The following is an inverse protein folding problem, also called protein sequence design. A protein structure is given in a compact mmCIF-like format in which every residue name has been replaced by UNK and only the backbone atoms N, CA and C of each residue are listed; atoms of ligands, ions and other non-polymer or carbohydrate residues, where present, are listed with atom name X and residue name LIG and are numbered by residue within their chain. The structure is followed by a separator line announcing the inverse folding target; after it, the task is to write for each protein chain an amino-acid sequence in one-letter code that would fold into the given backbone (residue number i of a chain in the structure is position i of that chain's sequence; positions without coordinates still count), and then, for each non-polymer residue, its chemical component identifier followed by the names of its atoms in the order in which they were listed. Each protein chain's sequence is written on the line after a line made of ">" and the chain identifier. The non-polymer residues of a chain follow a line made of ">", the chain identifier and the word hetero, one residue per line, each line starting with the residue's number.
data_IF_875810457105
#
_entry.id   IF_875810457105
#
_cell.length_a   1.000
_cell.length_b   1.000
_cell.length_c   1.000
_cell.angle_alpha   90.00
_cell.angle_beta   90.00
_cell.angle_gamma   90.00
#
_symmetry.space_group_name_H-M   'P 1'
#
loop_
_entity.id
_entity.type
_entity.pdbx_description
1 polymer ?
#
# COMPACT_ATOMS: atom_id res chain seq x y z
N UNK A 1 -17.79 -7.91 -22.84
CA UNK A 1 -18.28 -8.79 -21.67
C UNK A 1 -18.06 -10.13 -21.13
N UNK A 2 -17.24 -10.73 -22.63
CA UNK A 2 -16.52 -12.43 -22.32
C UNK A 2 -15.30 -11.68 -21.84
N UNK A 3 -14.29 -10.80 -22.53
CA UNK A 3 -12.96 -10.82 -22.34
C UNK A 3 -12.53 -10.84 -20.76
N UNK A 4 -12.99 -9.95 -20.04
CA UNK A 4 -12.83 -9.48 -18.35
C UNK A 4 -12.80 -11.30 -17.88
N UNK A 5 -13.99 -12.20 -18.43
CA UNK A 5 -14.12 -13.11 -17.46
C UNK A 5 -12.79 -14.22 -17.76
N UNK A 6 -12.44 -14.07 -19.08
CA UNK A 6 -11.16 -15.06 -19.08
C UNK A 6 -9.49 -14.43 -18.66
N UNK A 7 -9.36 -13.42 -18.72
CA UNK A 7 -8.50 -12.56 -17.64
C UNK A 7 -8.28 -12.97 -16.66
N UNK A 8 -10.15 -13.15 -15.79
CA UNK A 8 -9.60 -13.47 -14.24
C UNK A 8 -9.87 -15.01 -14.42
N UNK A 9 -9.76 -15.80 -15.08
CA UNK A 9 -10.08 -16.95 -15.04
C UNK A 9 -8.71 -17.56 -15.52
N UNK A 10 -8.03 -17.09 -16.08
CA UNK A 10 -6.52 -17.37 -16.56
C UNK A 10 -5.68 -16.90 -15.25
N UNK A 11 -5.65 -16.21 -14.46
CA UNK A 11 -4.81 -15.18 -13.19
C UNK A 11 -5.13 -16.31 -12.35
N UNK A 12 -6.63 -16.96 -12.04
CA UNK A 12 -6.79 -18.30 -11.37
C UNK A 12 -5.76 -19.34 -11.30
N UNK A 13 -6.19 -19.45 -12.70
CA UNK A 13 -5.05 -20.86 -13.23
C UNK A 13 -3.68 -20.86 -12.83
N UNK A 14 -3.12 -19.86 -13.11
CA UNK A 14 -1.99 -19.86 -12.84
C UNK A 14 -1.39 -19.92 -11.41
N UNK A 15 -2.19 -19.67 -10.17
CA UNK A 15 -1.80 -19.88 -9.44
C UNK A 15 -1.42 -21.21 -8.54
N UNK A 16 -2.57 -22.18 -9.29
CA UNK A 16 -2.12 -23.52 -9.17
C UNK A 16 -1.14 -24.72 -9.56
N UNK A 17 -0.57 -24.07 -10.62
CA UNK A 17 0.56 -24.64 -11.18
C UNK A 17 1.97 -24.44 -10.27
N UNK A 18 1.92 -23.67 -9.45
CA UNK A 18 2.73 -23.55 -8.51
C UNK A 18 3.56 -24.35 -7.25
N UNK A 19 2.97 -25.70 -7.38
CA UNK A 19 3.17 -27.14 -6.61
C UNK A 19 4.29 -27.69 -7.78
N UNK A 20 5.34 -27.54 -7.17
CA UNK A 20 6.42 -28.04 -8.10
C UNK A 20 7.37 -28.14 -6.96
N UNK A 21 8.20 -28.59 -6.05
CA UNK A 21 9.27 -28.97 -5.48
C UNK A 21 9.58 -28.62 -4.02
N UNK A 22 9.44 -29.30 -2.89
CA UNK A 22 10.11 -30.09 -1.60
C UNK A 22 10.81 -28.84 -0.79
N UNK A 23 10.17 -28.34 -0.54
CA UNK A 23 9.94 -27.19 0.88
C UNK A 23 8.36 -26.88 1.03
N UNK A 24 7.69 -26.71 1.84
CA UNK A 24 6.40 -26.49 1.87
C UNK A 24 6.55 -25.30 2.58
N UNK A 25 6.85 -24.21 2.06
CA UNK A 25 6.58 -22.32 2.09
C UNK A 25 5.17 -22.53 3.03
N UNK A 26 5.60 -22.02 3.95
CA UNK A 26 4.71 -21.96 4.96
C UNK A 26 4.04 -20.17 3.89
N UNK A 27 2.35 -20.58 4.46
CA UNK A 27 1.69 -19.58 3.54
C UNK A 27 0.72 -18.75 4.94
N UNK A 28 0.63 -17.47 4.96
CA UNK A 28 0.22 -16.85 5.83
C UNK A 28 -1.29 -16.07 5.48
N UNK A 29 -2.26 -15.58 5.41
CA UNK A 29 -3.37 -14.63 5.30
C UNK A 29 -3.27 -13.72 6.19
N UNK A 30 -3.33 -12.02 5.86
CA UNK A 30 -3.50 -11.49 7.07
C UNK A 30 -4.66 -10.54 6.79
N UNK A 31 -5.77 -9.59 7.65
CA UNK A 31 -6.18 -8.46 7.81
C UNK A 31 -5.50 -7.60 8.16
N UNK A 32 -4.86 -6.64 7.86
CA UNK A 32 -4.71 -5.19 8.07
C UNK A 32 -5.89 -3.98 8.18
N UNK A 33 -5.61 -3.05 9.33
CA UNK A 33 -6.26 -1.65 9.07
C UNK A 33 -4.82 -0.66 9.57
N UNK A 34 -5.11 -0.11 8.49
CA UNK A 34 -4.13 1.29 9.00
C UNK A 34 -4.13 2.92 8.95
N UNK A 35 -4.36 3.68 9.20
CA UNK A 35 -4.00 5.26 9.48
C UNK A 35 -3.13 5.60 9.24
N UNK A 36 -3.26 7.21 8.96
CA UNK A 36 -1.62 8.01 9.01
C UNK A 36 -1.70 9.10 8.29
N UNK A 37 -0.97 10.00 8.15
CA UNK A 37 -1.15 11.17 7.75
C UNK A 37 0.14 11.70 6.96
N UNK A 38 0.08 12.91 5.97
CA UNK A 38 1.38 13.56 5.24
C UNK A 38 2.19 13.72 5.99
N UNK A 39 3.18 13.78 5.62
CA UNK A 39 4.30 13.75 5.97
C UNK A 39 4.81 15.23 6.15
N UNK A 40 5.35 16.17 7.44
CA UNK A 40 4.87 17.44 7.90
C UNK A 40 5.28 18.24 6.44
N UNK A 41 4.20 18.92 5.94
CA UNK A 41 3.85 19.85 4.72
C UNK A 41 2.89 20.99 5.10
N UNK A 42 3.43 22.39 4.71
CA UNK A 42 2.54 23.12 5.32
C UNK A 42 1.69 23.35 3.90
N UNK A 43 2.31 22.46 2.78
CA UNK A 43 1.16 23.52 1.45
C UNK A 43 -0.04 22.55 1.15
N UNK A 44 -0.29 21.44 2.14
CA UNK A 44 -1.71 20.47 2.02
C UNK A 44 -1.62 19.74 2.91
N UNK A 45 -3.34 19.36 3.18
CA UNK A 45 -3.29 18.65 4.46
C UNK A 45 -3.70 16.84 3.76
N UNK A 46 -3.42 15.43 4.30
CA UNK A 46 -3.34 14.55 3.76
C UNK A 46 -3.60 13.45 5.05
N UNK A 47 -5.21 13.03 5.14
CA UNK A 47 -4.88 11.98 6.32
C UNK A 47 -5.59 10.62 5.30
N UNK A 48 -4.96 9.68 5.71
CA UNK A 48 -5.93 8.39 5.37
C UNK A 48 -6.24 7.50 6.38
N UNK A 49 -7.00 6.49 6.54
CA UNK A 49 -7.35 5.14 6.62
C UNK A 49 -7.11 4.33 5.89
N UNK A 50 -6.92 2.55 6.01
CA UNK A 50 -7.19 1.85 5.46
C UNK A 50 -7.21 0.35 5.76
N UNK A 51 -8.12 -0.43 4.89
CA UNK A 51 -8.14 -1.85 4.86
C UNK A 51 -6.77 -2.55 4.33
N UNK A 52 -6.77 -3.82 3.98
CA UNK A 52 -5.14 -4.63 3.60
C UNK A 52 -5.51 -5.93 3.50
N UNK A 53 -5.75 -6.86 2.78
CA UNK A 53 -5.25 -8.51 3.07
C UNK A 53 -3.90 -8.34 2.43
N UNK A 54 -3.51 -9.25 3.23
CA UNK A 54 -2.13 -9.65 2.75
C UNK A 54 -1.91 -10.94 2.61
N UNK A 55 -1.10 -11.78 1.82
CA UNK A 55 -0.90 -12.92 1.61
C UNK A 55 0.88 -13.14 1.33
N UNK A 56 1.19 -13.84 2.37
CA UNK A 56 2.54 -13.57 2.46
C UNK A 56 2.67 -15.22 2.11
N UNK A 57 4.10 -15.74 1.83
CA UNK A 57 4.73 -17.06 1.68
C UNK A 57 5.93 -16.74 1.26
N UNK A 58 5.93 -17.86 2.14
CA UNK A 58 8.06 -18.00 2.56
C UNK A 58 8.82 -18.94 1.72
N UNK A 59 9.63 -17.63 1.03
CA UNK A 59 10.05 -18.33 -0.11
C UNK A 59 11.41 -19.38 0.64
N UNK A 60 12.30 -18.87 1.79
CA UNK A 60 13.24 -19.37 2.36
C UNK A 60 13.24 -18.95 3.98
N UNK A 61 13.63 -19.74 4.51
CA UNK A 61 14.38 -20.04 5.82
C UNK A 61 15.55 -20.28 6.10
N UNK A 62 16.11 -18.95 7.08
CA UNK A 62 17.92 -19.52 7.59
C UNK A 62 17.58 -19.88 9.06
N UNK A 63 18.99 -20.00 9.54
CA UNK A 63 18.96 -19.72 11.38
C UNK A 63 18.59 -18.55 11.79
N UNK A 64 18.50 -17.93 11.07
CA UNK A 64 17.87 -16.20 11.55
C UNK A 64 17.42 -15.60 10.85
N UNK A 65 17.01 -16.07 9.71
CA UNK A 65 16.08 -14.87 8.70
C UNK A 65 14.89 -15.65 7.83
N UNK A 66 13.94 -15.30 7.94
CA UNK A 66 12.59 -15.59 7.13
C UNK A 66 12.57 -14.67 6.04
N UNK A 67 12.61 -15.39 4.76
CA UNK A 67 12.23 -14.61 3.30
C UNK A 67 10.95 -14.61 3.26
N UNK A 68 10.07 -14.03 3.16
CA UNK A 68 8.34 -13.75 2.10
C UNK A 68 8.54 -12.93 0.71
N UNK A 69 7.67 -13.59 -0.05
CA UNK A 69 6.93 -12.84 -0.82
C UNK A 69 5.40 -12.20 -0.54
N UNK A 70 5.27 -11.05 -0.57
CA UNK A 70 4.16 -10.51 0.04
C UNK A 70 2.98 -10.13 -1.31
N UNK A 71 1.73 -10.65 -1.38
CA UNK A 71 0.91 -9.62 -2.16
C UNK A 71 -0.08 -9.34 -1.18
N UNK A 72 -0.45 -8.02 -1.59
CA UNK A 72 -1.41 -6.45 -1.07
C UNK A 72 -2.23 -5.84 -1.07
N UNK A 73 -3.63 -6.61 -1.90
CA UNK A 73 -4.98 -5.83 -1.94
C UNK A 73 -5.09 -4.45 -0.84
N UNK A 74 -5.28 -3.45 -1.32
CA UNK A 74 -5.49 -2.43 -0.01
C UNK A 74 -6.55 -1.55 -0.62
N UNK A 75 -7.23 -1.32 0.28
CA UNK A 75 -8.46 0.12 -0.09
C UNK A 75 -8.66 0.91 0.88
N UNK A 76 -7.94 2.41 0.60
CA UNK A 76 -7.62 3.64 1.08
C UNK A 76 -8.58 4.41 1.12
N UNK A 77 -8.60 5.16 1.87
CA UNK A 77 -9.62 6.44 2.35
C UNK A 77 -9.10 7.55 2.91
N UNK A 78 -9.03 8.64 2.02
CA UNK A 78 -8.14 9.63 2.51
C UNK A 78 -8.63 10.71 2.38
N UNK A 79 -8.47 11.95 2.81
CA UNK A 79 -8.96 13.29 2.65
C UNK A 79 -7.85 13.99 2.51
N UNK A 80 -7.96 14.98 1.02
CA UNK A 80 -7.36 16.03 1.08
C UNK A 80 -7.92 17.60 0.82
N UNK A 81 -6.84 18.52 1.33
CA UNK A 81 -7.14 19.46 1.41
C UNK A 81 -6.04 20.38 0.75
N UNK A 82 -5.47 21.59 -0.26
CA UNK A 82 -4.60 22.20 -0.93
C UNK A 82 -4.86 23.24 0.53
N UNK A 83 -3.96 23.80 1.38
CA UNK A 83 -3.91 24.74 1.98
C UNK A 83 -2.81 26.07 1.56
N UNK A 84 -1.89 25.78 0.45
CA UNK A 84 -1.29 26.78 0.19
C UNK A 84 -1.75 27.15 -1.16
N UNK A 85 -2.33 27.81 -1.84
CA UNK A 85 -3.16 28.31 -3.24
C UNK A 85 -2.29 28.51 -4.18
N UNK A 86 -0.91 29.15 -3.78
CA UNK A 86 0.16 29.63 -4.68
C UNK A 86 0.83 28.57 -5.01
N UNK A 87 0.85 26.72 -4.73
CA UNK A 87 0.88 25.72 -5.34
C UNK A 87 0.37 26.18 -6.72
N UNK A 88 -0.70 26.66 -6.82
CA UNK A 88 -1.39 26.48 -8.44
C UNK A 88 -0.68 27.88 -8.98
N UNK A 89 0.28 28.15 -9.51
CA UNK A 89 0.33 29.20 -10.41
C UNK A 89 -0.26 29.96 -11.22
N UNK A 90 -0.07 31.33 -11.74
CA UNK A 90 -0.88 32.38 -11.89
C UNK A 90 -0.95 31.75 -14.22
N UNK A 91 0.72 31.27 -14.18
CA UNK A 91 1.04 30.99 -15.45
C UNK A 91 0.32 29.33 -15.76
N UNK A 92 -0.38 28.73 -15.25
CA UNK A 92 -1.45 27.27 -15.21
C UNK A 92 -2.87 28.07 -15.89
N UNK A 93 -3.10 27.01 -16.98
CA UNK A 93 -4.66 27.85 -17.58
C UNK A 93 -5.32 27.22 -16.60
N UNK A 94 -6.51 28.26 -16.17
CA UNK A 94 -7.80 28.24 -15.34
C UNK A 94 -7.23 28.05 -13.88
N UNK A 95 -6.24 29.20 -13.93
CA UNK A 95 -5.30 28.89 -12.09
C UNK A 95 -6.46 29.29 -10.94
N UNK A 96 -7.46 30.53 -11.53
CA UNK A 96 -8.38 30.81 -10.74
C UNK A 96 -9.78 29.78 -10.17
N UNK A 97 -9.89 29.13 -11.39
CA UNK A 97 -10.90 27.73 -11.22
C UNK A 97 -10.44 26.66 -10.36
N UNK A 98 -8.95 25.96 -10.71
CA UNK A 98 -7.91 24.73 -10.18
C UNK A 98 -7.69 25.37 -8.29
N UNK A 99 -7.16 26.98 -8.17
CA UNK A 99 -7.45 27.08 -6.55
C UNK A 99 -8.68 27.28 -6.09
N UNK A 100 -9.55 27.49 -6.88
CA UNK A 100 -11.17 27.05 -5.91
C UNK A 100 -11.81 25.87 -5.78
N UNK A 101 -10.84 25.09 -6.64
CA UNK A 101 -11.55 23.39 -6.74
C UNK A 101 -10.27 23.01 -6.41
N UNK A 102 -9.26 23.18 -5.68
CA UNK A 102 -7.94 22.23 -4.89
C UNK A 102 -7.64 23.14 -3.60
N UNK A 103 -8.48 23.83 -3.05
CA UNK A 103 -8.54 24.23 -1.76
C UNK A 103 -9.89 23.90 -0.78
N UNK A 104 -10.94 23.12 -1.49
CA UNK A 104 -11.74 22.81 -0.78
C UNK A 104 -11.18 20.87 -0.80
N UNK A 105 -12.24 20.83 0.76
CA UNK A 105 -11.73 19.45 1.25
C UNK A 105 -12.40 18.32 0.47
N UNK A 106 -11.81 17.13 0.12
CA UNK A 106 -11.84 16.07 -1.08
C UNK A 106 -11.68 15.01 -0.41
N UNK A 107 -13.18 13.92 -0.70
CA UNK A 107 -12.18 12.97 -0.23
C UNK A 107 -12.21 12.14 -1.17
N UNK A 108 -10.97 11.44 -0.52
CA UNK A 108 -10.39 10.36 -2.00
C UNK A 108 -10.17 8.76 -1.30
N UNK A 109 -10.96 8.04 -2.48
CA UNK A 109 -10.54 6.33 -2.87
C UNK A 109 -9.49 6.47 -3.66
N UNK A 110 -8.91 5.27 -2.99
CA UNK A 110 -7.63 4.46 -3.66
C UNK A 110 -7.85 3.35 -3.68
N UNK A 111 -7.20 2.46 -4.52
CA UNK A 111 -7.31 0.80 -4.70
C UNK A 111 -5.84 0.51 -5.23
N UNK A 112 -5.15 -0.10 -3.98
CA UNK A 112 -3.75 -0.60 -4.48
C UNK A 112 -3.49 -2.04 -4.61
N UNK A 113 -2.37 -2.62 -5.24
CA UNK A 113 -2.13 -4.09 -5.43
C UNK A 113 -0.49 -4.22 -5.04
N UNK A 114 -0.19 -3.96 -3.78
CA UNK A 114 1.10 -3.78 -3.54
C UNK A 114 2.00 -5.49 -3.65
N UNK A 115 2.78 -5.48 -4.50
CA UNK A 115 3.80 -6.73 -4.11
C UNK A 115 4.91 -6.69 -3.63
N UNK A 116 5.45 -7.26 -2.66
CA UNK A 116 6.64 -6.44 -2.18
C UNK A 116 7.71 -8.36 -1.45
N UNK A 117 8.55 -7.96 -0.80
CA UNK A 117 9.40 -8.62 0.36
C UNK A 117 9.32 -8.17 1.08
N UNK A 118 9.61 -8.96 1.99
CA UNK A 118 9.24 -9.33 3.80
C UNK A 118 11.04 -9.91 4.07
N UNK A 119 12.02 -9.32 4.62
CA UNK A 119 13.03 -9.54 5.67
C UNK A 119 12.63 -9.91 7.24
N UNK A 120 12.27 -11.04 7.86
CA UNK A 120 11.90 -11.40 8.74
C UNK A 120 13.30 -11.92 10.45
N UNK A 121 13.18 -11.40 10.61
CA UNK A 121 14.27 -11.93 11.98
C UNK A 121 13.54 -12.49 13.47
N UNK A 122 13.33 -13.49 13.30
CA UNK A 122 12.85 -14.09 14.83
C UNK A 122 13.96 -13.58 16.03
N UNK A 123 12.99 -12.89 16.97
CA UNK A 123 13.45 -12.81 18.36
C UNK A 123 13.66 -13.29 19.44
N UNK A 124 12.13 -13.80 19.74
CA UNK A 124 12.11 -15.71 20.38
C UNK A 124 11.50 -16.29 19.68
N UNK A 125 10.91 -17.17 20.53
CA UNK A 125 10.00 -18.22 20.05
C UNK A 125 8.82 -17.68 19.41
N UNK A 126 8.07 -16.73 20.04
CA UNK A 126 6.95 -15.61 19.72
C UNK A 126 6.94 -14.93 18.78
N UNK A 127 8.05 -13.88 18.95
CA UNK A 127 8.13 -12.84 18.60
C UNK A 127 9.09 -12.59 17.55
N UNK A 128 8.96 -11.73 16.51
CA UNK A 128 9.52 -11.68 15.29
C UNK A 128 9.83 -9.55 15.12
N UNK A 129 10.61 -9.31 14.67
CA UNK A 129 11.16 -7.98 13.84
C UNK A 129 11.21 -8.28 12.58
N UNK A 130 10.87 -7.43 11.61
CA UNK A 130 11.26 -7.74 10.21
C UNK A 130 11.13 -6.17 9.58
N UNK A 131 11.45 -5.85 7.90
CA UNK A 131 11.20 -4.92 7.26
C UNK A 131 10.50 -5.67 6.08
N UNK A 132 10.14 -4.64 5.66
CA UNK A 132 8.82 -5.30 4.14
C UNK A 132 8.64 -3.83 3.50
N UNK A 133 9.34 -4.16 2.25
CA UNK A 133 8.93 -3.05 0.89
C UNK A 133 7.92 -3.61 0.45
N UNK A 134 6.99 -2.87 -0.27
CA UNK A 134 6.40 -3.15 -1.46
C UNK A 134 5.95 -1.94 -2.55
N UNK A 135 6.14 -2.36 -3.88
CA UNK A 135 5.27 -1.84 -4.71
C UNK A 135 4.08 -1.86 -5.84
N UNK A 136 3.47 -1.54 -5.94
CA UNK A 136 1.84 -1.56 -6.88
C UNK A 136 1.51 -0.55 -7.56
N UNK A 137 0.65 -0.84 -8.48
CA UNK A 137 -0.36 -0.14 -9.05
C UNK A 137 -1.71 0.22 -8.32
N UNK A 138 -1.75 1.19 -8.35
CA UNK A 138 -2.85 1.91 -8.25
C UNK A 138 -3.67 2.64 -9.06
N UNK A 139 -5.22 3.13 -8.60
CA UNK A 139 -6.28 3.92 -9.13
C UNK A 139 -6.61 4.85 -8.15
N UNK A 140 -6.81 6.29 -8.04
CA UNK A 140 -7.41 6.88 -7.43
C UNK A 140 -8.47 7.60 -8.38
N UNK A 141 -9.85 7.65 -7.28
CA UNK A 141 -10.59 8.11 -7.93
C UNK A 141 -11.08 9.47 -8.13
N UNK A 142 -10.20 10.10 -7.75
CA UNK A 142 -10.02 11.85 -7.51
C UNK A 142 -8.98 12.59 -7.98
N UNK A 143 -8.96 13.64 -8.95
CA UNK A 143 -8.15 14.73 -8.86
C UNK A 143 -7.70 15.98 -8.01
N UNK A 144 -6.13 15.63 -7.45
CA UNK A 144 -6.00 16.88 -6.88
C UNK A 144 -4.80 17.73 -7.87
N UNK A 145 -4.29 18.87 -7.28
CA UNK A 145 -3.18 19.76 -8.01
C UNK A 145 -2.00 18.84 -7.83
N UNK A 146 -1.99 17.43 -7.02
CA UNK A 146 -0.75 16.52 -6.60
C UNK A 146 -0.48 15.59 -7.61
N UNK A 147 -1.54 14.95 -8.01
CA UNK A 147 -1.99 13.92 -8.61
C UNK A 147 -3.22 13.48 -9.42
N UNK A 148 -2.77 13.08 -10.65
CA UNK A 148 -4.46 12.86 -11.80
C UNK A 148 -5.42 11.70 -11.32
N UNK A 149 -6.28 12.07 -11.32
CA UNK A 149 -7.47 11.22 -11.52
C UNK A 149 -6.78 9.98 -12.03
N UNK A 150 -6.96 8.45 -11.77
CA UNK A 150 -6.39 7.42 -12.29
C UNK A 150 -5.43 6.71 -11.45
N UNK A 151 -4.36 6.46 -12.96
CA UNK A 151 -3.25 5.22 -12.23
C UNK A 151 -2.72 5.90 -11.82
N UNK A 152 -2.10 5.14 -10.90
CA UNK A 152 -0.53 5.56 -10.05
C UNK A 152 0.10 4.29 -9.72
N UNK A 153 1.21 4.75 -8.88
CA UNK A 153 2.10 3.88 -8.11
C UNK A 153 2.31 3.87 -6.48
N UNK A 154 1.96 2.76 -5.87
CA UNK A 154 1.86 3.20 -4.35
C UNK A 154 3.22 2.45 -4.10
N UNK A 155 4.35 2.91 -3.23
CA UNK A 155 5.17 2.38 -2.32
C UNK A 155 5.40 2.63 -1.01
N UNK A 156 5.38 0.95 -0.28
CA UNK A 156 5.67 1.61 1.52
C UNK A 156 7.00 0.95 1.47
N UNK A 157 7.54 1.46 2.35
CA UNK A 157 8.43 0.85 3.52
C UNK A 157 8.10 0.44 4.71
N UNK A 158 8.72 -0.23 5.26
CA UNK A 158 7.56 -0.61 6.64
C UNK A 158 8.71 -1.63 7.72
N UNK A 159 8.70 -0.59 9.14
CA UNK A 159 8.95 -1.79 10.03
C UNK A 159 8.07 -2.72 10.66
N UNK A 160 8.50 -3.85 11.16
CA UNK A 160 7.26 -4.62 11.95
C UNK A 160 7.75 -5.13 13.04
N UNK A 161 6.76 -5.35 14.13
CA UNK A 161 6.50 -6.48 15.53
C UNK A 161 5.21 -7.31 14.95
N UNK A 162 5.84 -8.46 15.11
CA UNK A 162 4.81 -9.30 15.16
C UNK A 162 4.78 -10.39 16.47
N UNK A 163 3.75 -10.91 17.22
CA UNK A 163 3.61 -11.96 18.25
C UNK A 163 3.03 -12.60 17.66
N UNK A 164 3.32 -14.31 17.49
CA UNK A 164 2.69 -15.34 17.38
C UNK A 164 2.38 -15.96 18.62
N UNK A 165 0.74 -16.66 18.70
CA UNK A 165 -0.01 -17.24 19.97
C UNK A 165 -0.46 -18.42 18.55
N UNK A 166 -0.35 -19.48 18.63
CA UNK A 166 -0.50 -20.91 18.26
C UNK A 166 -0.47 -20.56 16.50
N UNK A 167 -1.79 -20.25 15.89
CA UNK A 167 -1.81 -20.10 14.86
C UNK A 167 -1.94 -18.30 14.59
N UNK A 168 -2.08 -17.60 15.46
CA UNK A 168 -2.60 -16.34 14.93
C UNK A 168 -1.07 -15.95 15.15
N UNK A 169 -0.89 -14.58 14.45
CA UNK A 169 -0.13 -13.44 14.80
C UNK A 169 -0.34 -12.33 14.89
N UNK A 170 -0.04 -11.59 15.63
CA UNK A 170 -0.21 -10.18 15.71
C UNK A 170 0.75 -8.93 15.55
N UNK A 171 0.32 -8.34 14.91
CA UNK A 171 1.24 -7.62 13.81
C UNK A 171 0.82 -6.12 14.11
N UNK A 172 2.15 -5.26 14.42
CA UNK A 172 1.94 -3.58 14.23
C UNK A 172 3.54 -3.14 13.83
N UNK A 173 3.18 -1.73 12.28
CA UNK A 173 4.70 -1.88 11.97
C UNK A 173 3.88 -0.48 11.32
N UNK A 174 4.87 0.31 11.68
CA UNK A 174 4.69 1.68 10.90
C UNK A 174 5.50 1.89 9.72
N UNK A 175 5.07 2.71 9.04
CA UNK A 175 4.90 2.46 7.61
C UNK A 175 5.27 3.42 7.00
N UNK A 176 5.88 4.06 5.66
CA UNK A 176 6.16 5.19 5.00
C UNK A 176 5.63 5.19 3.89
N UNK A 177 4.51 5.76 3.18
CA UNK A 177 4.37 5.41 1.89
C UNK A 177 4.39 6.66 0.69
N UNK A 178 4.65 6.43 -0.40
CA UNK A 178 4.42 7.14 -1.49
C UNK A 178 4.39 6.57 -2.54
N UNK A 179 3.27 7.94 -3.06
CA UNK A 179 1.92 7.74 -4.25
C UNK A 179 2.67 8.53 -5.02
N UNK A 180 2.96 8.28 -6.28
CA UNK A 180 3.14 9.40 -7.73
C UNK A 180 2.30 8.55 -8.72
N UNK A 181 2.69 8.67 -9.99
CA UNK A 181 1.93 8.39 -11.09
C UNK A 181 2.97 8.29 -12.49
N UNK A 182 4.64 8.09 -11.75
CA UNK A 182 4.95 8.51 -12.65
C UNK A 182 5.73 9.16 -13.71
N UNK A 183 4.61 10.28 -13.80
CA UNK A 183 5.07 10.87 -14.84
C UNK A 183 4.04 10.41 -15.99
N UNK A 184 3.32 9.59 -15.74
CA UNK A 184 2.55 9.25 -16.76
C UNK A 184 1.34 10.04 -17.09
N UNK A 185 0.84 11.33 -16.36
CA UNK A 185 -0.36 12.07 -16.17
C UNK A 185 0.43 13.55 -15.66
N UNK A 186 -0.14 14.42 -16.00
CA UNK A 186 0.03 15.89 -16.14
C UNK A 186 0.42 16.14 -14.48
N UNK A 187 -0.24 15.90 -13.69
CA UNK A 187 -0.26 16.18 -12.22
C UNK A 187 0.51 14.96 -10.99
N UNK A 188 1.73 15.38 -10.70
CA UNK A 188 2.81 14.06 -10.42
C UNK A 188 3.25 14.77 -8.96
N UNK A 189 3.62 15.40 -8.06
CA UNK A 189 3.82 16.15 -7.28
C UNK A 189 3.61 14.92 -6.52
N UNK A 190 2.73 14.31 -6.06
CA UNK A 190 2.27 13.37 -5.13
C UNK A 190 2.03 12.99 -3.95
N UNK A 191 2.51 12.51 -3.34
CA UNK A 191 1.83 12.43 -1.36
C UNK A 191 2.72 11.14 -0.72
N UNK A 192 3.56 11.77 -0.06
CA UNK A 192 4.15 10.98 1.09
C UNK A 192 3.74 11.07 2.61
N UNK A 193 3.10 10.05 2.92
CA UNK A 193 2.04 9.56 3.91
C UNK A 193 3.66 9.05 5.30
N UNK A 194 3.04 9.27 6.50
CA UNK A 194 3.91 8.21 7.27
C UNK A 194 2.42 7.74 8.02
N UNK A 195 2.31 6.38 8.26
CA UNK A 195 1.15 5.51 8.80
C UNK A 195 1.52 4.42 9.80
N UNK A 196 0.85 3.60 10.45
CA UNK A 196 0.87 2.98 11.45
C UNK A 196 -0.32 2.05 11.31
N UNK A 197 0.25 0.05 10.99
CA UNK A 197 -0.94 -0.40 10.56
C UNK A 197 -0.91 -1.91 12.06
N UNK A 198 -1.73 -2.48 12.10
CA UNK A 198 -2.11 -3.60 12.95
C UNK A 198 -2.75 -4.38 12.34
N UNK A 199 -2.31 -5.55 12.71
CA UNK A 199 -2.69 -6.63 11.99
C UNK A 199 -2.87 -7.97 12.52
N UNK A 200 -3.83 -8.77 11.53
CA UNK A 200 -4.17 -10.39 12.34
C UNK A 200 -3.84 -11.10 11.17
N UNK A 201 -2.72 -12.07 11.36
CA UNK A 201 -2.82 -13.26 10.29
C UNK A 201 -2.56 -14.48 10.56
N UNK A 202 -3.14 -15.44 9.79
CA UNK A 202 -3.21 -16.53 10.33
C UNK A 202 -2.45 -17.78 9.39
N UNK A 203 -1.73 -18.59 10.09
CA UNK A 203 -0.87 -19.30 9.31
C UNK A 203 -1.66 -20.61 8.68
N UNK A 204 -1.65 -20.95 7.28
CA UNK A 204 -2.72 -21.65 6.38
C UNK A 204 -1.70 -23.27 6.72
#
# INVERSE_FOLDING_TARGET
>A
MNKIKCIALIFIFSITTFYGQNTKGETSIAFLYGFGNEIKNSNYTYTNNYYKVQVSYLIKETNHFKYELVLQPELNFATHQLLNFYFVTPEETNYIEKREKYTKLKDIKEYALGIGFCVRKPVSKIANIYVLASIGPMITDTETERLSKGFAFSDVLALGFSLKVDKVIFDVRPSLRHVSNAQLQSSNAGFNTKNIEFGLSLIL
#
